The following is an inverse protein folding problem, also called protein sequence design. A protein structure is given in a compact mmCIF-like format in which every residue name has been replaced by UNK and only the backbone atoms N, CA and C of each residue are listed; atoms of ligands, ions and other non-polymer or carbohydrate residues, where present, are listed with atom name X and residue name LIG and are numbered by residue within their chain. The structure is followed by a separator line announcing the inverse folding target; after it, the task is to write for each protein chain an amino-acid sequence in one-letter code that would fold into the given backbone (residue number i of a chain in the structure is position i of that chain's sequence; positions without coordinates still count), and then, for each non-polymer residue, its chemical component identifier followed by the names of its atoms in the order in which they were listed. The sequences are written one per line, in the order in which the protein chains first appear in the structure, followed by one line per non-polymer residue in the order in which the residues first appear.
data_IF_969041760705
#
_entry.id   IF_969041760705
#
_cell.length_a   1.000
_cell.length_b   1.000
_cell.length_c   1.000
_cell.angle_alpha   90.00
_cell.angle_beta   90.00
_cell.angle_gamma   90.00
#
_symmetry.space_group_name_H-M   'P 1'
#
loop_
_entity.id
_entity.type
_entity.pdbx_description
1 polymer ?
#
# COMPACT_ATOMS: atom_id res chain seq x y z
N UNK A 1 8.02 -2.12 6.87
CA UNK A 1 6.66 -2.80 7.04
C UNK A 1 5.83 -1.31 7.22
N UNK A 2 4.89 -1.83 6.37
CA UNK A 2 3.59 -0.95 6.59
C UNK A 2 2.73 -1.65 7.04
N UNK A 3 2.38 -1.46 8.61
CA UNK A 3 1.66 -1.85 9.34
C UNK A 3 -0.09 -1.37 8.91
N UNK A 4 0.46 -0.21 9.16
CA UNK A 4 -1.01 0.71 8.69
C UNK A 4 -1.74 0.22 7.84
N UNK A 5 -1.03 0.50 6.82
CA UNK A 5 -1.62 -0.05 5.28
C UNK A 5 -1.73 -1.87 5.82
N UNK A 6 -1.52 -2.45 5.92
CA UNK A 6 -1.58 -3.92 6.29
C UNK A 6 -3.03 -4.08 6.43
N UNK A 7 -3.31 -3.35 7.75
CA UNK A 7 -4.40 -3.57 8.55
C UNK A 7 -5.91 -2.73 8.05
N UNK A 8 -5.72 -1.27 7.39
CA UNK A 8 -6.63 -0.75 6.55
C UNK A 8 -7.12 -1.65 5.22
N UNK A 9 -5.97 -2.57 4.45
CA UNK A 9 -6.45 -3.33 3.32
C UNK A 9 -6.99 -4.82 4.54
N UNK A 10 -6.88 -4.85 5.09
CA UNK A 10 -7.87 -6.30 6.13
C UNK A 10 -9.17 -5.82 6.53
N UNK A 11 -9.21 -4.13 6.86
CA UNK A 11 -10.60 -3.65 7.56
C UNK A 11 -11.38 -3.35 6.33
N UNK A 12 -10.93 -2.59 5.26
CA UNK A 12 -11.26 -2.97 3.75
C UNK A 12 -11.81 -4.03 2.72
N UNK A 13 -11.06 -4.93 3.02
CA UNK A 13 -11.26 -6.42 2.44
C UNK A 13 -10.30 -6.38 0.96
N UNK A 14 -9.04 -5.06 0.92
CA UNK A 14 -8.61 -4.72 -0.34
C UNK A 14 -6.95 -5.77 -0.11
N UNK A 15 -7.16 -6.04 -1.44
CA UNK A 15 -5.63 -6.98 -2.11
C UNK A 15 -4.65 -6.93 -2.29
N UNK A 16 -3.54 -7.38 -2.13
CA UNK A 16 -2.38 -6.82 -3.01
C UNK A 16 -2.62 -6.88 -4.46
N UNK A 17 -3.33 -7.78 -4.91
CA UNK A 17 -4.48 -8.01 -6.50
C UNK A 17 -4.55 -6.90 -6.92
N UNK A 18 -5.45 -6.34 -5.97
CA UNK A 18 -6.18 -4.72 -6.63
C UNK A 18 -5.41 -4.05 -6.75
N UNK A 19 -4.30 -3.73 -5.94
CA UNK A 19 -2.85 -2.91 -5.79
C UNK A 19 -2.34 -2.89 -6.96
N UNK A 20 -1.52 -4.28 -6.83
CA UNK A 20 -0.99 -4.01 -8.17
C UNK A 20 -1.79 -4.12 -9.38
N UNK A 21 -2.96 -4.31 -9.62
CA UNK A 21 -3.66 -3.90 -11.10
C UNK A 21 -4.22 -2.51 -11.01
N UNK A 22 -4.09 -1.45 -10.04
CA UNK A 22 -4.14 -0.10 -9.82
C UNK A 22 -3.16 0.28 -10.50
N UNK A 23 -1.69 -0.06 -10.04
CA UNK A 23 -0.43 0.44 -10.24
C UNK A 23 0.09 -0.23 -11.76
N UNK A 24 -0.58 -1.14 -12.15
CA UNK A 24 0.14 -2.01 -13.38
C UNK A 24 1.27 -2.54 -13.13
N UNK A 25 1.36 -3.29 -11.82
CA UNK A 25 2.58 -4.71 -11.50
C UNK A 25 2.04 -5.58 -10.84
N UNK A 26 3.12 -6.61 -10.99
CA UNK A 26 2.63 -7.80 -9.72
C UNK A 26 2.10 -7.91 -8.31
N UNK A 27 1.17 -8.02 -8.01
CA UNK A 27 1.22 -8.11 -6.78
C UNK A 27 2.15 -8.77 -5.87
N UNK A 28 3.44 -9.69 -6.61
CA UNK A 28 4.19 -9.82 -5.19
C UNK A 28 5.20 -8.47 -5.15
N UNK A 29 5.45 -7.66 -6.30
CA UNK A 29 6.16 -6.34 -5.60
C UNK A 29 5.59 -5.50 -4.73
N UNK A 30 4.29 -5.14 -4.84
CA UNK A 30 3.39 -4.83 -3.79
C UNK A 30 3.00 -5.57 -2.43
N UNK A 31 3.43 -6.79 -2.13
CA UNK A 31 3.55 -7.63 -0.99
C UNK A 31 5.10 -7.36 -0.25
N UNK A 32 5.87 -7.39 -1.33
CA UNK A 32 7.72 -7.32 -0.83
C UNK A 32 7.83 -5.93 -0.38
N UNK A 33 7.23 -4.84 -0.71
CA UNK A 33 7.28 -3.37 -0.71
C UNK A 33 6.67 -3.82 0.77
N UNK A 34 5.23 -3.78 1.00
CA UNK A 34 4.67 -3.62 2.23
C UNK A 34 5.40 -4.21 3.41
N UNK A 35 5.52 -5.83 3.23
CA UNK A 35 6.27 -6.01 4.15
C UNK A 35 7.83 -5.69 4.61
N UNK A 36 8.14 -4.82 3.71
CA UNK A 36 9.64 -4.09 3.67
C UNK A 36 10.82 -5.08 3.39
N UNK A 37 10.20 -5.82 2.40
CA UNK A 37 11.57 -6.56 1.88
C UNK A 37 12.48 -6.01 0.69
N UNK A 38 11.76 -5.05 0.50
CA UNK A 38 12.37 -4.03 -0.56
C UNK A 38 12.47 -2.57 0.41
N UNK A 39 14.12 -1.93 -0.20
CA UNK A 39 14.27 -1.07 0.22
C UNK A 39 13.71 0.09 0.07
N UNK A 40 12.91 0.24 -0.84
CA UNK A 40 12.21 1.65 -1.94
C UNK A 40 11.00 1.32 -1.69
N UNK A 41 10.52 2.14 -1.25
CA UNK A 41 9.00 2.29 -0.82
C UNK A 41 7.85 2.45 -2.33
N UNK A 42 6.96 2.73 -1.90
CA UNK A 42 5.98 3.37 -2.93
C UNK A 42 6.36 4.30 -3.50
N UNK A 43 6.17 4.89 -4.80
CA UNK A 43 6.75 6.21 -4.99
C UNK A 43 5.45 6.89 -3.99
N UNK A 44 5.25 8.29 -4.62
CA UNK A 44 4.51 9.53 -3.96
C UNK A 44 3.27 9.35 -4.90
N UNK A 45 3.36 9.24 -5.96
CA UNK A 45 1.97 9.13 -6.99
C UNK A 45 0.83 8.11 -6.85
N UNK A 46 2.19 6.90 -6.50
CA UNK A 46 1.53 5.36 -6.31
C UNK A 46 0.60 5.45 -5.13
N UNK A 47 1.43 6.04 -3.81
CA UNK A 47 0.88 6.51 -2.67
C UNK A 47 -0.76 7.31 -2.44
N UNK A 48 -0.55 8.38 -3.31
CA UNK A 48 -1.82 9.02 -3.46
C UNK A 48 -3.09 8.80 -4.19
N UNK A 49 -2.83 7.37 -5.23
CA UNK A 49 -3.53 7.26 -6.19
C UNK A 49 -3.99 5.57 -5.31
N UNK A 50 -3.35 5.13 -4.76
CA UNK A 50 -3.49 4.07 -3.77
C UNK A 50 -4.71 4.33 -2.70
N UNK A 51 -4.24 5.74 -1.83
CA UNK A 51 -5.00 6.38 -0.90
C UNK A 51 -6.82 6.69 -1.76
N UNK A 52 -6.57 7.26 -3.02
CA UNK A 52 -7.82 8.30 -3.26
C UNK A 52 -8.50 6.94 -3.71
N UNK A 53 -8.19 5.98 -4.46
CA UNK A 53 -9.07 5.00 -4.92
C UNK A 53 -9.70 3.85 -4.06
N UNK A 54 -8.40 3.28 -2.98
CA UNK A 54 -8.65 2.21 -2.12
C UNK A 54 -8.74 2.48 -0.98
N UNK A 55 -8.35 3.55 -0.57
CA UNK A 55 -8.20 4.09 0.92
C UNK A 55 -9.31 5.43 1.14
N UNK A 56 -9.96 6.23 0.96
CA UNK A 56 -10.11 7.69 0.27
C UNK A 56 -10.63 8.06 1.93
N UNK A 57 -10.83 6.90 2.68
CA UNK A 57 -10.94 7.94 4.55
C UNK A 57 -9.57 7.62 5.16
N UNK A 58 -8.65 7.72 4.90
CA UNK A 58 -7.44 7.24 5.64
C UNK A 58 -6.61 8.34 4.86
N UNK A 59 -5.47 9.01 5.86
CA UNK A 59 -4.30 9.51 5.48
C UNK A 59 -3.59 8.96 4.92
N UNK A 60 -2.67 9.78 4.26
CA UNK A 60 -1.03 9.09 3.21
C UNK A 60 -0.71 9.03 4.34
N UNK A 61 0.05 9.86 5.20
CA UNK A 61 1.38 9.97 6.32
C UNK A 61 0.65 8.20 7.27
N UNK A 62 -0.56 8.23 7.44
CA UNK A 62 -0.98 7.26 8.12
C UNK A 62 -0.74 5.92 7.72
N UNK A 63 -1.25 5.83 6.15
CA UNK A 63 -1.37 4.70 5.62
C UNK A 63 -0.01 3.97 5.54
N UNK A 64 1.31 4.78 5.28
CA UNK A 64 2.32 5.01 4.63
C UNK A 64 3.38 4.96 5.71
N UNK A 65 3.55 4.77 6.68
CA UNK A 65 4.14 5.30 7.92
C UNK A 65 4.87 3.66 8.02
N UNK A 66 6.34 3.55 8.16
CA UNK A 66 7.14 2.83 8.02
C UNK A 66 7.49 2.49 9.67
N UNK A 67 7.10 1.41 10.26
CA UNK A 67 7.68 1.02 11.33
C UNK A 67 9.48 0.48 10.98
N UNK A 68 9.93 0.98 11.75
CA UNK A 68 11.16 1.23 12.00
C UNK A 68 11.51 -0.34 12.74
#
# INVERSE_FOLDING_TARGET
MYRNFLMAMKDEGVTFAQIGSLLGCRYQTVSDTVNGETKKGFYHEDAVAIRNVLFPKYDLDYLFTREK
#
